data_IF_674218136237
#
_entry.id   IF_674218136237
#
_cell.length_a   1.000
_cell.length_b   1.000
_cell.length_c   1.000
_cell.angle_alpha   90.00
_cell.angle_beta   90.00
_cell.angle_gamma   90.00
#
_symmetry.space_group_name_H-M   'P 1'
#
loop_
_entity.id
_entity.type
_entity.pdbx_description
1 polymer ?
#
# COMPACT_ATOMS: atom_id res chain seq x y z
N UNK A 1 15.53 14.11 1.68
CA UNK A 1 15.00 14.90 3.01
C UNK A 1 14.69 14.46 4.24
N UNK A 2 14.33 13.24 4.11
CA UNK A 2 13.83 12.49 5.32
C UNK A 2 14.60 12.13 6.43
N UNK A 3 16.38 11.66 5.94
CA UNK A 3 17.37 11.99 6.86
C UNK A 3 17.79 12.76 7.96
N UNK A 4 17.39 13.83 7.27
CA UNK A 4 17.93 14.71 8.68
C UNK A 4 16.87 15.05 9.89
N UNK A 5 15.70 14.26 9.57
CA UNK A 5 14.32 14.30 10.62
C UNK A 5 14.57 12.55 11.20
N UNK A 6 14.71 11.63 10.76
CA UNK A 6 14.64 10.42 10.97
C UNK A 6 16.29 9.77 10.79
N UNK A 7 16.36 8.55 11.79
CA UNK A 7 17.35 7.70 11.26
C UNK A 7 16.80 6.77 10.11
N UNK A 8 17.27 7.04 8.75
CA UNK A 8 16.67 6.26 7.64
C UNK A 8 17.39 5.42 7.09
N UNK A 9 16.76 4.24 7.13
CA UNK A 9 17.63 3.34 5.92
C UNK A 9 16.63 2.99 4.49
N UNK A 10 17.30 3.21 3.40
CA UNK A 10 16.72 2.94 2.28
C UNK A 10 16.99 2.04 1.89
N UNK A 11 15.75 0.80 1.40
CA UNK A 11 16.46 -0.51 1.18
C UNK A 11 15.80 -0.85 -0.41
N UNK A 12 16.49 -1.76 -0.80
CA UNK A 12 15.46 -2.59 -2.57
C UNK A 12 16.20 -4.08 -2.45
N UNK A 13 15.37 -4.71 -3.20
CA UNK A 13 15.68 -6.05 -3.55
C UNK A 13 17.11 -6.34 -4.24
N UNK A 14 17.30 -5.13 -5.24
CA UNK A 14 18.42 -5.21 -6.12
C UNK A 14 19.13 -4.04 -5.66
N UNK A 15 20.55 -4.41 -5.16
CA UNK A 15 21.57 -3.30 -4.29
C UNK A 15 21.86 -2.46 -5.26
N UNK A 16 21.72 -2.36 -6.38
CA UNK A 16 22.08 -1.98 -7.89
C UNK A 16 21.14 -0.72 -8.20
N UNK A 17 20.00 -0.96 -7.56
CA UNK A 17 18.59 -0.23 -8.08
C UNK A 17 18.81 1.68 -7.49
N UNK A 18 19.64 1.72 -6.35
CA UNK A 18 19.99 3.22 -6.38
C UNK A 18 21.20 3.36 -5.84
N UNK A 19 21.62 4.50 -5.83
CA UNK A 19 23.42 4.46 -4.77
C UNK A 19 22.77 4.89 -3.40
N UNK A 20 23.30 3.94 -2.31
CA UNK A 20 22.90 3.95 -1.10
C UNK A 20 22.29 3.12 -0.24
N UNK A 21 21.46 1.93 -1.02
CA UNK A 21 20.63 1.41 -0.65
C UNK A 21 21.08 0.31 0.22
N UNK A 22 20.51 -0.15 0.43
CA UNK A 22 21.00 -1.45 1.58
C UNK A 22 20.06 -2.79 0.95
N UNK A 23 20.15 -3.76 0.49
CA UNK A 23 19.81 -4.68 0.17
C UNK A 23 18.88 -5.54 0.65
N UNK A 24 17.51 -6.11 1.01
CA UNK A 24 16.92 -6.24 1.54
C UNK A 24 15.71 -7.08 1.04
N UNK A 25 15.37 -8.33 1.14
CA UNK A 25 14.20 -9.28 1.12
C UNK A 25 12.98 -9.14 1.69
N UNK A 26 12.00 -8.38 1.56
CA UNK A 26 10.68 -8.59 2.32
C UNK A 26 10.72 -9.59 3.41
N UNK A 27 10.46 -10.99 2.44
CA UNK A 27 10.69 -12.57 2.73
C UNK A 27 11.66 -12.87 3.78
N UNK A 28 12.51 -11.83 4.07
CA UNK A 28 13.82 -12.59 4.76
C UNK A 28 14.54 -11.51 5.00
N UNK A 29 13.75 -10.32 6.06
CA UNK A 29 14.27 -9.40 7.05
C UNK A 29 15.79 -9.50 7.27
N UNK A 30 17.07 -8.86 7.09
CA UNK A 30 18.02 -9.17 7.88
C UNK A 30 18.08 -8.22 8.94
N UNK A 31 17.38 -8.18 9.55
CA UNK A 31 17.44 -7.40 11.05
C UNK A 31 16.84 -7.87 12.30
N UNK A 32 17.10 -7.49 13.33
CA UNK A 32 16.39 -7.92 14.51
C UNK A 32 14.82 -7.53 14.74
N UNK A 33 14.22 -8.26 15.51
CA UNK A 33 12.81 -7.72 16.16
C UNK A 33 13.04 -7.06 16.44
N UNK A 34 12.03 -6.22 16.25
CA UNK A 34 11.07 -4.63 16.97
C UNK A 34 12.29 -3.23 16.52
N UNK A 35 12.76 -3.72 15.15
CA UNK A 35 14.18 -2.79 15.01
C UNK A 35 13.91 -1.39 14.63
N UNK A 36 12.41 -1.63 13.52
CA UNK A 36 12.36 -0.32 12.99
C UNK A 36 11.04 0.28 13.29
N UNK A 37 10.29 2.11 13.90
CA UNK A 37 9.32 2.50 14.56
C UNK A 37 8.44 2.67 13.17
N UNK A 38 9.15 2.41 12.04
CA UNK A 38 8.30 2.82 10.65
C UNK A 38 9.16 2.32 9.60
N UNK A 39 7.64 1.74 8.51
CA UNK A 39 8.31 1.12 7.65
C UNK A 39 7.15 1.87 6.47
N UNK A 40 8.04 2.24 5.28
CA UNK A 40 7.41 2.77 3.88
C UNK A 40 7.48 1.76 2.98
N UNK A 41 6.12 0.94 2.59
CA UNK A 41 6.48 0.30 1.00
C UNK A 41 5.43 0.51 0.18
N UNK A 42 5.98 1.85 -0.20
CA UNK A 42 5.19 2.20 -1.50
C UNK A 42 5.41 1.49 -2.69
N UNK A 43 4.63 0.35 -3.66
CA UNK A 43 4.61 -0.17 -4.67
C UNK A 43 5.91 -0.97 -4.75
N UNK A 44 5.56 -1.78 -3.63
CA UNK A 44 6.93 -3.41 -3.29
C UNK A 44 6.32 -4.27 -2.84
N UNK A 45 4.97 -4.83 -2.84
CA UNK A 45 4.22 -5.83 -2.33
C UNK A 45 3.86 -6.57 -3.32
N UNK A 46 3.02 -5.53 -4.47
CA UNK A 46 2.84 -6.65 -5.81
C UNK A 46 3.93 -7.29 -6.43
N UNK A 47 5.34 -6.83 -5.88
CA UNK A 47 6.23 -7.61 -6.75
C UNK A 47 6.98 -9.11 -5.81
N UNK A 48 6.31 -9.47 -4.60
CA UNK A 48 6.29 -9.99 -3.58
C UNK A 48 6.07 -11.24 -3.82
N UNK A 49 6.72 -12.56 -4.23
CA UNK A 49 5.40 -13.59 -4.65
C UNK A 49 4.90 -14.10 -3.15
N UNK A 50 5.77 -14.02 -2.20
CA UNK A 50 5.34 -14.54 -0.74
C UNK A 50 4.85 -13.46 0.07
N UNK A 51 3.76 -12.81 0.07
CA UNK A 51 3.36 -12.43 0.81
C UNK A 51 2.95 -11.98 1.90
N UNK A 52 2.22 -13.30 2.35
CA UNK A 52 1.94 -14.01 4.17
C UNK A 52 3.57 -13.63 4.88
N UNK A 53 4.43 -13.98 4.05
CA UNK A 53 5.74 -14.35 4.30
C UNK A 53 6.13 -12.87 4.67
N UNK A 54 6.15 -12.02 3.90
CA UNK A 54 6.76 -10.70 3.84
C UNK A 54 6.23 -9.34 4.85
N UNK A 55 4.88 -10.15 5.52
CA UNK A 55 3.95 -9.50 6.37
C UNK A 55 4.33 -10.06 7.92
N UNK A 56 4.75 -11.20 7.89
CA UNK A 56 4.97 -11.77 9.18
C UNK A 56 6.15 -10.57 9.80
N UNK A 57 7.72 -11.01 8.99
CA UNK A 57 8.82 -10.49 8.97
C UNK A 57 8.94 -8.86 8.73
N UNK A 58 7.68 -8.03 8.57
CA UNK A 58 7.63 -6.55 8.54
C UNK A 58 7.11 -6.67 9.62
N UNK A 59 6.30 -7.22 10.34
CA UNK A 59 5.42 -7.27 11.69
C UNK A 59 6.20 -7.79 12.78
N UNK A 60 7.48 -9.03 12.46
CA UNK A 60 8.40 -9.14 13.35
C UNK A 60 9.38 -8.27 13.48
N UNK A 61 9.62 -7.30 12.52
CA UNK A 61 10.81 -6.37 12.85
C UNK A 61 10.23 -5.17 13.14
N UNK A 62 9.02 -4.40 13.31
CA UNK A 62 8.16 -3.33 13.57
C UNK A 62 8.22 -3.54 15.46
N UNK A 63 8.61 -2.06 15.91
CA UNK A 63 8.35 -2.54 17.14
C UNK A 63 6.97 -2.48 17.75
N UNK A 64 6.77 -2.85 19.14
CA UNK A 64 5.33 -2.81 19.15
C UNK A 64 4.69 -1.00 19.18
N UNK A 65 3.34 -0.77 18.50
CA UNK A 65 3.15 0.48 18.24
C UNK A 65 3.71 0.78 16.78
N UNK A 66 4.54 0.46 15.89
CA UNK A 66 5.31 0.46 14.99
C UNK A 66 4.27 0.42 14.22
N UNK A 67 5.01 1.21 13.21
CA UNK A 67 4.01 1.25 11.70
C UNK A 67 4.16 1.44 10.58
N UNK A 68 3.69 0.62 9.70
CA UNK A 68 3.97 0.55 8.31
C UNK A 68 2.66 1.38 7.71
N UNK A 69 3.00 2.04 6.42
CA UNK A 69 2.45 2.54 5.48
C UNK A 69 2.77 1.99 3.97
N UNK A 70 1.88 1.13 3.85
CA UNK A 70 1.26 0.41 2.90
C UNK A 70 1.10 1.01 1.38
N UNK A 71 1.58 1.19 0.19
CA UNK A 71 0.97 1.26 -0.93
C UNK A 71 0.99 0.67 -2.28
N UNK A 72 -0.08 0.20 -2.58
CA UNK A 72 -0.12 -1.21 -3.88
C UNK A 72 -1.47 -0.78 -4.59
N UNK A 73 -0.92 -0.73 -5.75
CA UNK A 73 -2.42 -0.56 -6.92
C UNK A 73 -3.18 -1.70 -6.29
N UNK A 74 -4.37 -0.84 -6.77
CA UNK A 74 -5.86 -1.31 -6.77
C UNK A 74 -6.52 -0.91 -7.81
N UNK A 75 -6.70 -2.60 -8.21
CA UNK A 75 -6.91 -2.36 -9.71
C UNK A 75 -8.25 -3.73 -9.86
N UNK A 76 -8.66 -4.17 -8.68
CA UNK A 76 -9.38 -4.72 -8.87
C UNK A 76 -9.95 -5.61 -7.17
N UNK A 77 -11.35 -5.79 -7.15
CA UNK A 77 -11.93 -5.91 -5.76
C UNK A 77 -11.61 -7.03 -4.74
N UNK A 78 -10.82 -7.86 -5.39
CA UNK A 78 -10.49 -9.00 -4.95
C UNK A 78 -8.87 -9.20 -4.89
N UNK A 79 -8.11 -9.60 -3.81
CA UNK A 79 -6.24 -10.15 -4.31
C UNK A 79 -6.58 -11.62 -5.29
N UNK A 80 -5.90 -11.20 -6.32
CA UNK A 80 -5.39 -12.43 -6.97
C UNK A 80 -4.34 -12.63 -7.57
N UNK A 81 -3.50 -13.23 -8.20
CA UNK A 81 -2.71 -13.11 -9.19
C UNK A 81 -2.78 -12.76 -10.66
N UNK A 82 -2.07 -12.16 -11.10
CA UNK A 82 -2.31 -12.18 -12.59
C UNK A 82 -2.93 -13.36 -13.46
N UNK A 83 -3.69 -13.10 -14.37
CA UNK A 83 -4.49 -13.79 -15.23
C UNK A 83 -2.95 -14.49 -16.24
N UNK A 84 -2.07 -13.78 -16.76
CA UNK A 84 -1.41 -13.78 -17.31
C UNK A 84 -0.01 -13.15 -16.92
N UNK A 85 1.41 -13.98 -17.13
CA UNK A 85 2.37 -13.34 -16.52
C UNK A 85 2.06 -11.46 -16.99
N UNK A 86 2.63 -10.52 -16.14
CA UNK A 86 2.63 -9.41 -15.61
C UNK A 86 4.11 -8.58 -15.65
N UNK A 87 3.91 -7.43 -16.43
CA UNK A 87 5.87 -7.07 -15.88
C UNK A 87 5.39 -5.29 -15.72
N UNK A 88 6.14 -4.63 -15.20
CA UNK A 88 6.22 -3.17 -14.83
C UNK A 88 6.75 -3.26 -16.45
N UNK A 89 6.96 -1.65 -16.82
CA UNK A 89 7.86 -1.15 -17.66
C UNK A 89 9.73 -1.70 -17.77
N UNK A 90 9.86 -1.94 -16.53
CA UNK A 90 10.88 -2.16 -15.99
C UNK A 90 12.11 -3.66 -16.30
N UNK A 91 10.44 -4.46 -16.92
CA UNK A 91 10.43 -5.86 -16.42
C UNK A 91 10.36 -6.86 -15.46
N UNK A 92 9.96 -5.80 -14.24
CA UNK A 92 9.56 -5.87 -13.01
C UNK A 92 8.20 -7.28 -12.61
N UNK A 93 8.65 -8.39 -12.32
CA UNK A 93 7.12 -8.90 -12.00
C UNK A 93 6.42 -8.86 -11.82
N UNK A 94 4.59 -8.62 -11.41
CA UNK A 94 3.89 -8.41 -10.96
C UNK A 94 3.27 -10.04 -10.43
N UNK A 95 2.88 -10.15 -9.07
CA UNK A 95 2.95 -11.81 -8.72
C UNK A 95 1.52 -11.44 -7.82
N UNK A 96 1.05 -10.23 -7.77
CA UNK A 96 -0.26 -9.85 -7.32
C UNK A 96 -0.93 -8.84 -7.83
N UNK A 97 -2.22 -9.09 -7.68
CA UNK A 97 -3.36 -7.80 -8.31
C UNK A 97 -3.96 -7.68 -6.85
N UNK A 98 -3.51 -6.72 -5.95
CA UNK A 98 -4.55 -6.78 -5.10
C UNK A 98 -5.70 -5.89 -4.86
N UNK A 99 -6.76 -6.46 -3.83
CA UNK A 99 -7.97 -5.62 -3.88
C UNK A 99 -8.30 -5.18 -2.32
N UNK A 100 -9.30 -4.23 -1.88
CA UNK A 100 -9.62 -4.14 -0.51
C UNK A 100 -9.60 -5.34 0.80
N UNK A 101 -9.59 -6.49 -0.02
CA UNK A 101 -9.90 -7.16 0.79
C UNK A 101 -8.37 -7.58 1.83
N UNK A 102 -7.01 -6.70 0.99
CA UNK A 102 -6.24 -6.69 1.56
C UNK A 102 -6.03 -6.10 3.11
N UNK A 103 -6.67 -5.60 3.60
CA UNK A 103 -7.12 -5.03 4.85
C UNK A 103 -7.52 -6.14 5.91
N UNK A 104 -8.41 -7.09 5.27
CA UNK A 104 -8.63 -8.74 5.95
C UNK A 104 -7.39 -9.45 6.49
N UNK A 105 -6.55 -9.56 5.66
CA UNK A 105 -4.59 -10.05 5.06
C UNK A 105 -4.01 -9.58 6.07
N UNK A 106 -3.87 -8.12 6.18
CA UNK A 106 -3.31 -7.20 6.98
C UNK A 106 -3.36 -7.80 8.77
N UNK A 107 -4.83 -7.32 8.93
CA UNK A 107 -5.31 -7.66 10.16
C UNK A 107 -5.05 -9.43 10.46
N UNK A 108 -5.02 -10.51 9.60
CA UNK A 108 -4.63 -11.72 9.86
C UNK A 108 -3.41 -11.61 10.42
N UNK A 109 -2.81 -11.24 10.07
CA UNK A 109 -1.07 -11.15 10.27
C UNK A 109 -0.52 -9.92 11.28
N UNK A 110 -1.91 -9.57 12.12
CA UNK A 110 -1.25 -9.26 13.36
C UNK A 110 -1.47 -7.29 13.39
N UNK A 111 -1.74 -6.89 12.32
CA UNK A 111 -2.02 -5.55 12.13
C UNK A 111 -3.49 -4.76 12.67
N UNK A 112 -3.12 -3.53 12.92
CA UNK A 112 -4.73 -2.82 13.17
C UNK A 112 -4.56 -2.25 11.98
N UNK A 113 -5.07 -2.49 11.10
CA UNK A 113 -5.37 -1.59 9.31
C UNK A 113 -6.03 -0.75 8.74
N UNK A 114 -6.35 0.28 8.92
CA UNK A 114 -7.01 1.49 7.98
C UNK A 114 -6.58 1.48 6.89
N UNK A 115 -7.51 2.01 6.12
CA UNK A 115 -7.46 2.14 4.89
C UNK A 115 -7.28 4.35 4.76
N UNK A 116 -6.15 4.77 4.59
CA UNK A 116 -6.32 6.02 4.31
C UNK A 116 -6.72 6.71 2.85
N UNK A 117 -7.96 7.68 2.99
CA UNK A 117 -8.29 8.21 2.03
C UNK A 117 -8.78 9.67 2.09
N UNK A 118 -8.92 10.43 0.96
CA UNK A 118 -9.43 12.15 0.75
C UNK A 118 -10.46 11.90 1.34
N UNK A 119 -11.64 12.87 1.64
CA UNK A 119 -12.60 13.29 1.69
C UNK A 119 -13.60 13.36 0.50
N UNK A 120 -12.45 14.18 -0.79
CA UNK A 120 -13.57 13.43 -2.28
C UNK A 120 -13.50 12.34 -2.35
N UNK A 121 -12.54 10.98 -2.33
CA UNK A 121 -12.74 9.89 -2.31
C UNK A 121 -13.60 9.06 -1.73
N UNK A 122 -13.93 9.74 -0.22
CA UNK A 122 -15.07 9.18 0.74
C UNK A 122 -16.43 9.35 -0.17
N UNK A 123 -16.66 10.87 -0.46
CA UNK A 123 -17.83 11.57 -1.36
C UNK A 123 -18.14 10.66 -2.25
N UNK A 124 -17.03 10.30 -3.42
CA UNK A 124 -17.26 9.24 -4.52
C UNK A 124 -17.76 8.11 -3.93
N UNK A 125 -17.54 7.32 -2.93
CA UNK A 125 -17.65 5.60 -2.73
C UNK A 125 -19.18 6.23 -2.12
N UNK A 126 -19.51 7.54 -1.39
CA UNK A 126 -21.24 7.23 -0.75
C UNK A 126 -21.79 8.02 -2.11
N UNK A 127 -21.73 8.91 -2.85
CA UNK A 127 -22.14 8.90 -3.93
C UNK A 127 -22.85 8.18 -4.95
N UNK A 128 -21.47 7.22 -5.35
CA UNK A 128 -21.27 6.62 -6.61
C UNK A 128 -21.05 7.09 -7.86
N UNK A 129 -20.59 8.45 -7.46
CA UNK A 129 -20.11 9.66 -8.90
C UNK A 129 -18.94 9.41 -8.75
N UNK A 130 -18.71 9.20 -10.27
CA UNK A 130 -17.14 9.18 -10.43
C UNK A 130 -16.71 10.57 -11.02
N UNK A 131 -15.48 11.09 -10.04
CA UNK A 131 -14.88 12.40 -10.42
C UNK A 131 -13.66 12.04 -11.57
N UNK A 132 -13.90 10.42 -11.96
CA UNK A 132 -12.46 9.88 -12.92
C UNK A 132 -12.91 10.90 -13.92
N UNK A 133 -11.65 10.98 -15.24
CA UNK A 133 -11.72 11.04 -16.37
C UNK A 133 -12.53 9.86 -16.79
N UNK A 134 -13.26 10.44 -18.00
CA UNK A 134 -14.33 9.14 -18.95
C UNK A 134 -13.21 8.34 -19.44
N UNK A 135 -11.97 9.04 -19.56
CA UNK A 135 -10.71 8.10 -20.15
C UNK A 135 -10.25 6.48 -19.38
N UNK A 136 -10.21 7.31 -17.97
CA UNK A 136 -9.48 6.26 -16.57
C UNK A 136 -10.85 5.05 -16.92
N UNK A 137 -12.12 5.35 -16.44
CA UNK A 137 -13.75 4.81 -16.37
C UNK A 137 -13.80 3.63 -17.38
N UNK A 138 -12.76 4.45 -18.28
CA UNK A 138 -13.23 2.86 -19.43
C UNK A 138 -11.84 2.02 -19.70
N UNK A 139 -10.84 2.11 -18.76
CA UNK A 139 -9.84 1.51 -19.10
C UNK A 139 -9.65 0.01 -17.74
N UNK A 140 -10.94 0.60 -16.65
CA UNK A 140 -10.96 -0.17 -15.14
C UNK A 140 -12.51 -0.09 -15.05
N UNK A 141 -12.83 -1.10 -14.88
CA UNK A 141 -14.61 -1.43 -14.01
C UNK A 141 -14.13 -0.77 -12.47
N UNK A 142 -14.46 0.36 -12.92
CA UNK A 142 -14.64 1.24 -11.01
C UNK A 142 -15.20 0.39 -9.96
N UNK A 143 -16.34 -0.41 -10.41
CA UNK A 143 -17.17 -1.04 -10.01
C UNK A 143 -16.85 -2.25 -9.34
N UNK A 144 -16.53 -2.56 -10.38
CA UNK A 144 -15.75 -4.19 -9.40
C UNK A 144 -14.56 -3.46 -8.73
N UNK A 145 -13.43 -2.69 -9.23
CA UNK A 145 -12.73 -2.16 -7.93
C UNK A 145 -13.30 -1.90 -6.96
N UNK A 146 -14.50 -1.24 -6.77
CA UNK A 146 -15.02 -0.44 -4.97
C UNK A 146 -15.86 -1.59 -4.49
N UNK A 147 -16.34 -2.57 -5.22
CA UNK A 147 -16.82 -3.86 -4.41
C UNK A 147 -16.66 -4.66 -3.22
N UNK A 148 -15.22 -4.48 -3.23
CA UNK A 148 -14.82 -5.01 -1.93
C UNK A 148 -14.72 -3.80 -0.66
N UNK A 149 -14.39 -2.53 -1.15
CA UNK A 149 -14.53 -1.62 0.02
C UNK A 149 -15.58 -1.93 1.11
N UNK A 150 -14.91 -1.61 2.20
CA UNK A 150 -15.43 -1.39 3.71
C UNK A 150 -15.58 0.45 4.06
N UNK A 151 -17.10 0.58 4.71
CA UNK A 151 -16.95 1.86 4.54
C UNK A 151 -15.82 1.75 5.77
N UNK A 152 -16.48 1.23 7.25
CA UNK A 152 -15.51 1.40 8.17
C UNK A 152 -14.21 1.19 8.21
N UNK A 153 -14.03 1.05 7.18
CA UNK A 153 -12.27 0.13 7.27
C UNK A 153 -11.66 1.40 6.43
N UNK A 154 -12.21 2.92 6.29
CA UNK A 154 -11.96 3.86 5.73
C UNK A 154 -11.01 5.20 6.50
N UNK A 155 -10.38 5.82 6.94
CA UNK A 155 -10.19 7.23 7.82
C UNK A 155 -9.55 7.93 6.66
N UNK A 156 -10.61 9.34 7.27
CA UNK A 156 -9.97 10.58 6.19
C UNK A 156 -8.94 11.32 6.92
N UNK A 157 -7.95 11.47 5.97
CA UNK A 157 -6.67 11.84 6.50
C UNK A 157 -6.75 13.35 6.13
N UNK A 158 -7.21 13.52 4.94
CA UNK A 158 -7.40 15.16 4.18
C UNK A 158 -8.36 15.76 3.32
N UNK A 159 -9.08 17.10 4.26
CA UNK A 159 -9.85 17.77 3.42
C UNK A 159 -9.96 17.82 1.66
N UNK A 160 -10.90 18.52 0.97
CA UNK A 160 -10.40 18.68 -0.42
C UNK A 160 -9.15 19.71 -0.60
N UNK A 161 -8.99 20.55 0.32
CA UNK A 161 -8.81 21.78 -0.17
C UNK A 161 -7.06 21.57 0.64
N UNK A 162 -6.69 20.77 1.66
CA UNK A 162 -5.70 20.51 1.87
C UNK A 162 -4.78 19.18 1.29
N UNK A 163 -5.91 18.45 0.48
CA UNK A 163 -5.41 17.63 -0.62
C UNK A 163 -5.13 18.28 -1.75
N UNK A 164 -5.73 19.13 -2.12
CA UNK A 164 -5.01 20.13 -3.41
C UNK A 164 -3.63 20.66 -3.04
N UNK A 165 -3.55 21.30 -2.53
CA UNK A 165 -2.44 22.53 -1.57
C UNK A 165 -1.25 21.06 -1.66
N UNK A 166 -1.26 19.29 -1.03
CA UNK A 166 -0.61 18.41 -1.11
C UNK A 166 -0.08 17.88 -2.02
N UNK A 167 -0.96 18.14 -3.49
CA UNK A 167 -0.77 17.68 -4.70
C UNK A 167 -1.87 16.19 -4.53
N UNK A 168 -1.96 15.95 -3.98
CA UNK A 168 -3.11 14.32 -3.34
C UNK A 168 -4.06 14.63 -4.24
N UNK A 169 -3.92 13.24 -5.55
CA UNK A 169 -5.28 12.65 -6.44
C UNK A 169 -6.27 12.61 -5.46
N UNK A 170 -7.62 13.10 -5.38
CA UNK A 170 -9.16 12.24 -4.57
C UNK A 170 -9.07 10.98 -4.98
N UNK A 171 -9.07 10.52 -6.19
CA UNK A 171 -9.36 9.55 -6.74
C UNK A 171 -8.37 8.51 -7.48
N UNK A 172 -7.39 7.62 -6.85
CA UNK A 172 -6.43 7.20 -7.31
C UNK A 172 -6.23 5.99 -7.02
N UNK A 173 -5.89 5.18 -7.76
CA UNK A 173 -5.25 3.78 -7.43
C UNK A 173 -4.87 3.52 -6.42
N UNK A 174 -3.83 4.54 -6.06
CA UNK A 174 -3.21 4.25 -4.85
C UNK A 174 -3.41 4.72 -3.79
N UNK A 175 -4.20 3.59 -3.03
CA UNK A 175 -4.81 3.84 -1.64
C UNK A 175 -3.44 3.33 -0.40
N UNK A 176 -3.41 4.29 0.19
CA UNK A 176 -2.34 4.00 1.41
C UNK A 176 -3.15 3.27 2.50
N UNK A 177 -2.40 2.17 3.24
CA UNK A 177 -2.77 1.68 4.43
C UNK A 177 -1.75 2.00 5.60
N UNK A 178 -2.45 2.38 6.17
CA UNK A 178 -1.62 2.72 7.71
C UNK A 178 -2.16 0.89 8.36
N UNK A 179 -0.85 0.33 8.98
CA UNK A 179 -0.91 -0.95 9.42
C UNK A 179 -0.50 -0.75 10.77
N UNK A 180 -0.66 -0.74 12.09
CA UNK A 180 -0.02 -0.66 13.36
C UNK A 180 0.11 -1.75 13.74
N UNK A 181 1.48 -2.40 14.77
CA UNK A 181 1.50 -3.32 15.21
C UNK A 181 1.27 -3.33 16.47
N UNK A 182 0.47 -3.82 17.13
CA UNK A 182 -0.39 -4.18 17.97
C UNK A 182 0.94 -3.90 19.39
N UNK A 183 0.75 -3.33 20.55
CA UNK A 183 1.73 -3.41 22.12
C UNK A 183 1.50 -4.38 22.65
#
# INVERSE_FOLDING_TARGET
AMAGWFDYTCSDYDERAHRGVVQLDLQAIDRPDESFDAILTPHVLEHVPETAKALDEIHRVLTPGGRMYLQVPVLQGRTAPPVEPEFHGDHTPVFWRFGFDLTATLREHGFTSSLLATDGWLSYLDSGASEWPEETSREFDVTSMTAGVVRDDLESVADDATAARLGLLPAYMFLTWECIKAG
#
